data_IF_130985914229
#
_entry.id   IF_130985914229
#
_cell.length_a   1.000
_cell.length_b   1.000
_cell.length_c   1.000
_cell.angle_alpha   90.00
_cell.angle_beta   90.00
_cell.angle_gamma   90.00
#
_symmetry.space_group_name_H-M   'P 1'
#
loop_
_entity.id
_entity.type
_entity.pdbx_description
1 polymer ?
#
# COMPACT_ATOMS: atom_id res chain seq x y z
N UNK A 1 -7.83 -22.11 58.46
CA UNK A 1 -6.00 -22.07 57.87
C UNK A 1 -5.74 -23.29 56.87
N UNK A 2 -4.71 -22.14 55.84
CA UNK A 2 -4.06 -23.24 54.90
C UNK A 2 -3.06 -24.70 55.73
N UNK A 3 -2.33 -25.47 55.21
CA UNK A 3 -1.51 -25.16 53.73
C UNK A 3 -1.05 -26.26 52.86
N UNK A 4 -0.50 -26.30 51.64
CA UNK A 4 0.62 -26.84 51.06
C UNK A 4 -0.25 -27.96 50.43
N UNK A 5 0.12 -29.05 49.29
CA UNK A 5 1.17 -28.60 47.91
C UNK A 5 1.06 -29.72 47.26
N UNK A 6 1.58 -30.11 45.68
CA UNK A 6 2.41 -29.42 45.14
C UNK A 6 1.71 -29.47 43.46
N UNK A 7 3.41 -29.47 42.73
CA UNK A 7 3.50 -30.30 41.25
C UNK A 7 2.58 -29.25 40.22
N UNK A 8 3.25 -28.46 39.23
CA UNK A 8 4.36 -28.77 38.28
C UNK A 8 4.72 -27.94 37.74
N UNK A 9 6.31 -27.56 37.92
CA UNK A 9 6.52 -26.27 36.88
C UNK A 9 6.63 -26.88 35.14
N UNK A 10 6.40 -25.70 34.50
CA UNK A 10 7.07 -25.73 33.08
C UNK A 10 7.18 -23.62 33.03
N UNK A 11 8.17 -23.62 33.67
CA UNK A 11 8.92 -22.52 33.56
C UNK A 11 9.25 -22.13 32.57
N UNK A 12 8.55 -22.52 31.47
CA UNK A 12 9.22 -21.54 30.01
C UNK A 12 9.37 -20.07 29.66
N UNK A 13 10.18 -19.53 29.32
CA UNK A 13 10.18 -17.96 28.87
C UNK A 13 9.65 -17.62 27.59
N UNK A 14 8.74 -17.13 27.69
CA UNK A 14 8.17 -16.40 26.66
C UNK A 14 8.54 -15.38 26.00
N UNK A 15 9.54 -15.58 25.32
CA UNK A 15 10.83 -14.44 24.68
C UNK A 15 10.44 -14.16 23.57
N UNK A 16 9.40 -13.27 23.84
CA UNK A 16 9.13 -12.17 22.51
C UNK A 16 7.28 -12.67 21.87
N UNK A 17 6.48 -13.21 23.02
CA UNK A 17 4.95 -13.03 22.48
C UNK A 17 4.64 -11.44 22.83
N UNK A 18 4.85 -10.60 21.39
CA UNK A 18 4.67 -9.74 20.87
C UNK A 18 2.38 -9.46 21.05
N UNK A 19 2.37 -9.57 21.74
CA UNK A 19 0.45 -9.02 21.70
C UNK A 19 0.85 -7.74 20.67
N UNK A 20 0.43 -8.21 19.86
CA UNK A 20 0.16 -7.55 18.50
C UNK A 20 -1.82 -7.06 18.98
N UNK A 21 -2.06 -5.33 19.39
CA UNK A 21 -3.37 -5.49 19.47
C UNK A 21 -4.57 -5.99 18.50
N UNK A 22 -5.43 -5.98 18.74
CA UNK A 22 -6.64 -6.94 17.37
C UNK A 22 -6.45 -6.09 16.61
N UNK A 23 -5.94 -6.25 15.08
CA UNK A 23 -6.01 -5.64 14.70
C UNK A 23 -7.38 -5.18 14.02
N UNK A 24 -8.09 -3.78 14.29
CA UNK A 24 -9.26 -3.16 14.02
C UNK A 24 -10.12 -4.09 12.68
N UNK A 25 -11.21 -4.39 13.22
CA UNK A 25 -12.20 -5.34 11.69
C UNK A 25 -12.07 -3.92 10.61
N UNK A 26 -11.48 -3.01 10.68
CA UNK A 26 -11.61 -2.00 9.56
C UNK A 26 -10.21 -2.59 8.81
N UNK A 27 -9.10 -2.89 9.81
CA UNK A 27 -7.69 -2.66 8.98
C UNK A 27 -7.69 -4.15 8.28
N UNK A 28 -8.60 -5.36 8.81
CA UNK A 28 -8.52 -6.30 8.12
C UNK A 28 -9.49 -6.40 7.30
N UNK A 29 -10.50 -5.36 6.70
CA UNK A 29 -11.10 -5.43 5.40
C UNK A 29 -9.93 -4.81 4.45
N UNK A 30 -8.90 -3.98 4.97
CA UNK A 30 -8.37 -2.85 4.17
C UNK A 30 -7.46 -4.50 3.22
N UNK A 31 -6.64 -5.10 4.57
CA UNK A 31 -5.59 -6.07 4.09
C UNK A 31 -6.72 -7.03 3.24
N UNK A 32 -7.64 -7.31 3.36
CA UNK A 32 -8.76 -8.48 2.71
C UNK A 32 -8.49 -8.00 1.42
N UNK A 33 -8.87 -6.71 1.05
CA UNK A 33 -9.21 -6.15 -0.38
C UNK A 33 -8.10 -6.09 -0.84
N UNK A 34 -6.89 -5.39 -0.35
CA UNK A 34 -5.66 -5.28 -1.02
C UNK A 34 -4.92 -7.12 -1.38
N UNK A 35 -5.63 -8.30 -0.42
CA UNK A 35 -5.50 -9.68 -1.29
C UNK A 35 -5.96 -10.25 -2.60
N UNK A 36 -7.34 -9.47 -2.75
CA UNK A 36 -8.08 -9.54 -4.27
C UNK A 36 -7.37 -8.91 -5.01
N UNK A 37 -5.95 -8.02 -4.91
CA UNK A 37 -5.57 -7.93 -5.94
C UNK A 37 -3.66 -8.33 -6.42
N UNK A 38 -3.54 -9.32 -5.20
CA UNK A 38 -1.86 -9.81 -5.71
C UNK A 38 -2.08 -10.38 -6.89
N UNK A 39 -2.64 -11.04 -7.86
CA UNK A 39 -2.53 -10.73 -9.28
C UNK A 39 -2.19 -9.73 -10.14
N UNK A 40 -2.11 -9.00 -9.81
CA UNK A 40 -1.59 -7.28 -10.00
C UNK A 40 -0.47 -6.85 -9.44
N UNK A 41 0.49 -7.54 -8.53
CA UNK A 41 1.57 -7.37 -8.09
C UNK A 41 2.34 -7.34 -9.65
N UNK A 42 2.72 -8.67 -10.00
CA UNK A 42 3.39 -8.83 -11.40
C UNK A 42 3.08 -7.67 -12.67
N UNK A 43 2.30 -7.20 -13.01
CA UNK A 43 1.83 -6.03 -13.65
C UNK A 43 3.09 -5.12 -13.73
N UNK A 44 3.89 -5.38 -14.97
CA UNK A 44 5.29 -4.30 -15.31
C UNK A 44 4.11 -3.28 -14.95
N UNK A 45 3.35 -2.64 -15.93
CA UNK A 45 2.97 -1.17 -15.84
C UNK A 45 2.32 -0.63 -14.42
N UNK A 46 1.76 -1.23 -14.15
CA UNK A 46 1.16 -0.86 -12.70
C UNK A 46 2.51 -0.65 -11.88
N UNK A 47 3.22 -1.12 -11.64
CA UNK A 47 4.86 -1.03 -10.87
C UNK A 47 5.44 0.00 -11.77
N UNK A 48 5.61 0.54 -12.83
CA UNK A 48 6.25 1.58 -13.82
C UNK A 48 5.84 2.92 -13.17
N UNK A 49 4.00 2.72 -12.98
CA UNK A 49 3.46 3.91 -13.17
C UNK A 49 3.79 4.06 -11.35
N UNK A 50 3.55 2.91 -10.51
CA UNK A 50 3.65 3.38 -9.00
C UNK A 50 5.00 3.30 -8.77
N UNK A 51 6.25 3.43 -8.80
CA UNK A 51 7.53 3.69 -9.47
C UNK A 51 7.59 5.31 -9.43
N UNK A 52 7.01 6.18 -10.82
CA UNK A 52 7.05 7.48 -11.04
C UNK A 52 6.57 8.11 -10.55
N UNK A 53 4.89 7.65 -9.95
CA UNK A 53 4.21 8.39 -8.73
C UNK A 53 3.32 7.81 -8.43
N UNK A 54 3.53 7.65 -6.72
CA UNK A 54 2.14 6.47 -6.85
C UNK A 54 0.90 7.07 -6.39
N UNK A 55 0.50 8.52 -6.80
CA UNK A 55 -0.20 9.09 -6.54
C UNK A 55 -1.60 8.87 -8.22
N UNK A 56 -1.45 8.33 -8.93
CA UNK A 56 -2.06 8.45 -10.16
C UNK A 56 -3.26 9.11 -10.09
N UNK A 57 -3.64 10.14 -11.03
CA UNK A 57 -5.21 10.76 -11.01
C UNK A 57 -6.23 9.88 -11.74
N UNK A 58 -7.40 9.93 -11.68
CA UNK A 58 -8.17 8.87 -12.14
C UNK A 58 -8.45 9.02 -13.75
N UNK A 59 -7.85 9.68 -14.22
CA UNK A 59 -7.63 9.97 -15.38
C UNK A 59 -7.15 8.80 -16.18
N UNK A 60 -5.44 9.24 -15.43
CA UNK A 60 -4.39 7.82 -15.30
C UNK A 60 -4.62 6.74 -14.70
N UNK A 61 -5.38 6.00 -14.55
CA UNK A 61 -5.85 5.15 -14.05
C UNK A 61 -6.78 4.60 -14.66
N UNK A 62 -7.93 5.58 -15.55
CA UNK A 62 -8.38 5.29 -16.34
C UNK A 62 -7.97 4.61 -17.83
N UNK A 63 -7.11 5.58 -18.05
CA UNK A 63 -5.51 5.43 -19.33
C UNK A 63 -4.93 3.72 -19.21
N UNK A 64 -4.63 3.35 -18.20
CA UNK A 64 -3.83 2.15 -17.65
C UNK A 64 -5.01 1.55 -17.55
N UNK A 65 -6.13 1.24 -17.08
CA UNK A 65 -7.23 0.17 -17.57
C UNK A 65 -7.80 0.10 -18.88
N UNK A 66 -8.14 0.91 -19.46
CA UNK A 66 -8.44 0.72 -20.87
C UNK A 66 -7.17 0.27 -21.50
N UNK A 67 -6.08 0.54 -21.53
CA UNK A 67 -5.21 -0.01 -22.48
C UNK A 67 -4.66 -1.39 -22.17
N UNK A 68 -5.09 -1.58 -20.96
CA UNK A 68 -3.96 -3.24 -20.09
C UNK A 68 -5.52 -3.73 -19.96
N UNK A 69 -6.67 -3.66 -20.42
CA UNK A 69 -8.03 -4.47 -19.99
C UNK A 69 -8.44 -4.82 -17.80
N UNK A 70 -7.54 -3.83 -17.42
CA UNK A 70 -7.47 -3.65 -16.17
C UNK A 70 -9.13 -3.24 -15.79
N UNK A 71 -9.53 -3.89 -14.34
CA UNK A 71 -10.85 -3.70 -13.77
C UNK A 71 -10.32 -2.69 -12.93
N UNK A 72 -11.38 -1.21 -13.25
CA UNK A 72 -11.10 -0.09 -12.16
C UNK A 72 -10.70 0.02 -11.08
N UNK A 73 -11.77 -0.56 -9.96
CA UNK A 73 -11.93 -1.04 -8.72
C UNK A 73 -10.39 -1.63 -8.44
N UNK A 74 -9.95 -2.47 -8.78
CA UNK A 74 -8.47 -3.68 -8.62
C UNK A 74 -7.93 -2.23 -8.25
N UNK A 75 -7.29 -2.11 -10.19
CA UNK A 75 -6.62 -1.20 -10.13
C UNK A 75 -6.26 0.03 -8.75
N UNK A 76 -7.20 0.70 -8.74
CA UNK A 76 -7.72 2.14 -7.80
C UNK A 76 -7.50 0.98 -6.21
N UNK A 77 -7.59 0.02 -5.67
CA UNK A 77 -7.51 -0.68 -4.77
C UNK A 77 -6.01 -1.23 -4.57
N UNK A 78 -5.52 -1.61 -5.87
CA UNK A 78 -4.01 -1.95 -5.81
C UNK A 78 -3.00 -0.90 -5.68
N UNK A 79 -3.19 0.33 -6.22
CA UNK A 79 -2.26 1.61 -5.67
C UNK A 79 -2.77 2.02 -4.82
N UNK A 80 -3.96 1.65 -3.90
CA UNK A 80 -4.05 1.91 -2.54
C UNK A 80 -3.19 0.80 -1.28
N UNK A 81 -3.75 -0.04 -1.93
CA UNK A 81 -2.60 -1.33 -0.67
C UNK A 81 -0.91 -1.13 -0.85
N UNK A 82 -0.51 -0.99 -2.17
CA UNK A 82 0.92 -0.99 -2.85
C UNK A 82 1.67 0.25 -1.96
N UNK A 83 1.02 1.74 -1.68
CA UNK A 83 1.18 2.67 -0.86
C UNK A 83 1.42 2.08 0.69
N UNK A 84 0.11 1.35 1.46
CA UNK A 84 0.11 0.88 2.35
C UNK A 84 1.41 0.10 2.39
N UNK A 85 1.97 -0.61 2.04
CA UNK A 85 2.86 -1.70 2.01
C UNK A 85 4.43 -1.44 1.82
N UNK A 86 4.24 -0.12 0.88
CA UNK A 86 5.77 0.57 1.56
C UNK A 86 5.49 1.40 2.07
N UNK A 87 4.86 1.93 3.11
CA UNK A 87 4.65 2.83 4.23
C UNK A 87 4.44 4.27 3.56
N UNK A 88 3.86 4.46 2.49
CA UNK A 88 4.58 6.06 1.92
C UNK A 88 2.59 6.57 2.47
N UNK A 89 3.18 7.80 3.51
CA UNK A 89 2.48 8.85 4.18
C UNK A 89 2.14 9.97 3.81
N UNK A 90 2.41 10.57 2.71
CA UNK A 90 2.63 11.86 2.32
C UNK A 90 0.97 12.48 1.86
N UNK A 91 0.94 13.66 2.72
CA UNK A 91 0.33 14.38 3.06
C UNK A 91 -0.66 15.21 1.73
N UNK A 92 -1.39 15.59 0.91
CA UNK A 92 -2.41 16.39 0.46
C UNK A 92 -1.56 17.28 -0.73
N UNK A 93 -0.59 17.85 0.20
CA UNK A 93 0.12 19.00 -0.21
C UNK A 93 1.63 18.38 -0.84
N UNK A 94 2.25 17.25 -0.22
CA UNK A 94 3.30 16.78 -0.85
C UNK A 94 2.97 16.01 -1.72
N UNK A 95 2.16 15.51 -1.88
CA UNK A 95 1.10 15.18 -3.48
C UNK A 95 1.09 15.89 -4.34
N UNK A 96 0.27 16.97 -4.27
CA UNK A 96 0.42 17.92 -5.03
C UNK A 96 1.51 19.01 -5.55
N UNK A 97 2.62 18.94 -4.58
CA UNK A 97 3.64 20.07 -4.83
C UNK A 97 4.63 18.40 -5.89
N UNK A 98 4.21 17.34 -5.58
CA UNK A 98 5.11 16.61 -6.23
C UNK A 98 4.76 16.43 -7.73
N UNK A 99 3.27 16.56 -8.07
CA UNK A 99 2.66 16.31 -9.28
C UNK A 99 2.97 17.53 -9.55
N UNK A 100 2.88 18.99 -9.22
CA UNK A 100 3.66 19.76 -10.03
C UNK A 100 4.83 19.94 -10.59
N UNK A 101 5.90 19.25 -9.73
CA UNK A 101 7.09 19.15 -10.07
C UNK A 101 7.27 18.53 -11.56
N UNK A 102 6.77 17.03 -11.22
CA UNK A 102 6.12 16.10 -12.41
C UNK A 102 6.28 16.73 -13.50
N UNK A 103 4.80 17.35 -13.81
CA UNK A 103 4.02 18.01 -14.70
C UNK A 103 5.35 18.86 -15.44
N UNK A 104 5.70 19.90 -14.60
CA UNK A 104 6.95 21.19 -15.11
C UNK A 104 8.12 20.53 -15.60
N UNK A 105 8.30 18.87 -15.28
CA UNK A 105 9.59 18.69 -15.59
C UNK A 105 9.66 17.56 -17.36
N UNK A 106 8.04 17.52 -16.86
CA UNK A 106 7.56 16.89 -17.94
C UNK A 106 7.86 18.27 -19.72
N UNK A 107 7.59 19.32 -19.03
CA UNK A 107 7.37 20.70 -20.25
C UNK A 107 8.73 21.21 -20.30
N UNK A 108 9.55 20.71 -19.17
CA UNK A 108 10.42 21.55 -19.39
C UNK A 108 11.58 20.69 -20.67
N UNK A 109 11.38 19.61 -20.40
CA UNK A 109 12.15 18.23 -21.63
C UNK A 109 11.23 18.65 -23.04
N UNK A 110 10.21 18.76 -22.98
CA UNK A 110 9.21 18.94 -24.20
C UNK A 110 10.09 20.40 -24.92
N UNK A 111 10.25 21.38 -24.35
CA UNK A 111 10.26 22.48 -24.21
C UNK A 111 11.63 22.53 -24.76
N UNK A 112 13.01 21.78 -24.24
CA UNK A 112 14.07 21.63 -24.53
C UNK A 112 14.62 20.92 -25.64
N UNK A 113 13.41 20.24 -26.48
CA UNK A 113 13.68 19.15 -27.79
C UNK A 113 12.80 20.58 -28.83
N UNK A 114 12.76 21.43 -29.05
CA UNK A 114 11.97 22.43 -30.10
C UNK A 114 13.68 23.49 -30.00
#
# INVERSE_FOLDING_TARGET
MPPSKEASSLHSSPAGLICLPPISEELQLVWTQAAQTSELDSNEHLLQTFSYFPYPSLADIALLCLRYGLQMEKVKTWFMAQRLRCGISWSSEEIEETRARVVYHQDQLHFKSL
#
